data_IF_084595954621
#
_entry.id   IF_084595954621
#
_cell.length_a   1.000
_cell.length_b   1.000
_cell.length_c   1.000
_cell.angle_alpha   90.00
_cell.angle_beta   90.00
_cell.angle_gamma   90.00
#
_symmetry.space_group_name_H-M   'P 1'
#
loop_
_entity.id
_entity.type
_entity.pdbx_description
1 polymer ?
#
# COMPACT_ATOMS: atom_id res chain seq x y z
N UNK A 1 -53.49 -24.66 5.15
CA UNK A 1 -53.45 -23.33 4.07
C UNK A 1 -52.09 -22.68 4.70
N UNK A 2 -50.72 -23.21 4.72
CA UNK A 2 -49.66 -23.01 5.14
C UNK A 2 -48.25 -23.08 4.08
N UNK A 3 -48.98 -24.15 2.87
CA UNK A 3 -47.89 -24.12 1.96
C UNK A 3 -47.08 -23.30 1.06
N UNK A 4 -48.45 -22.37 0.83
CA UNK A 4 -48.50 -21.33 -0.25
C UNK A 4 -47.04 -20.01 0.22
N UNK A 5 -47.29 -19.78 1.57
CA UNK A 5 -46.99 -18.53 2.35
C UNK A 5 -44.81 -19.19 1.92
N UNK A 6 -44.80 -20.48 2.39
CA UNK A 6 -43.26 -20.80 1.77
C UNK A 6 -42.99 -20.68 0.85
N UNK A 7 -43.45 -21.01 -0.33
CA UNK A 7 -43.01 -20.73 -1.73
C UNK A 7 -42.99 -19.07 -1.89
N UNK A 8 -44.24 -18.64 -1.63
CA UNK A 8 -43.85 -16.77 -1.46
C UNK A 8 -42.57 -16.81 -0.93
N UNK A 9 -41.97 -17.11 -0.11
CA UNK A 9 -40.28 -16.19 0.70
C UNK A 9 -39.49 -17.05 -0.25
N UNK A 10 -39.36 -18.39 -1.15
CA UNK A 10 -38.45 -18.45 -1.61
C UNK A 10 -38.47 -17.79 -2.93
N UNK A 11 -39.45 -17.03 -3.32
CA UNK A 11 -39.52 -16.10 -4.55
C UNK A 11 -38.82 -14.62 -4.02
N UNK A 12 -38.65 -14.30 -2.62
CA UNK A 12 -38.57 -13.37 -2.39
C UNK A 12 -37.00 -12.92 -1.45
N UNK A 13 -36.69 -14.65 -1.63
CA UNK A 13 -35.04 -14.68 -1.20
C UNK A 13 -34.73 -13.58 -2.34
N UNK A 14 -33.52 -12.78 -1.92
CA UNK A 14 -32.46 -12.17 -2.67
C UNK A 14 -31.82 -12.88 -3.71
N UNK A 15 -32.41 -13.01 -5.03
CA UNK A 15 -31.62 -14.10 -6.16
C UNK A 15 -30.31 -13.00 -6.12
N UNK A 16 -29.23 -13.81 -5.62
CA UNK A 16 -28.14 -13.38 -5.67
C UNK A 16 -27.81 -12.46 -6.84
N UNK A 17 -27.24 -11.47 -7.08
CA UNK A 17 -26.88 -10.97 -8.06
C UNK A 17 -26.02 -11.87 -8.94
N UNK A 18 -25.94 -12.55 -9.44
CA UNK A 18 -24.66 -13.17 -9.90
C UNK A 18 -23.77 -12.48 -10.38
N UNK A 19 -22.65 -11.80 -9.44
CA UNK A 19 -21.50 -11.09 -10.26
C UNK A 19 -20.68 -11.89 -11.45
N UNK A 20 -20.41 -10.86 -12.61
CA UNK A 20 -19.79 -11.48 -14.08
C UNK A 20 -18.49 -12.27 -13.11
N UNK A 21 -18.57 -13.57 -13.70
CA UNK A 21 -17.07 -14.36 -13.09
C UNK A 21 -15.60 -13.38 -13.11
N UNK A 22 -15.65 -12.09 -14.44
CA UNK A 22 -14.45 -11.42 -14.55
C UNK A 22 -14.69 -10.56 -13.75
N UNK A 23 -15.30 -10.26 -13.26
CA UNK A 23 -15.42 -8.81 -12.23
C UNK A 23 -15.03 -9.67 -10.62
N UNK A 24 -15.47 -11.04 -10.44
CA UNK A 24 -14.88 -11.57 -8.87
C UNK A 24 -13.53 -11.66 -9.43
N UNK A 25 -12.76 -12.21 -10.40
CA UNK A 25 -11.75 -12.32 -10.99
C UNK A 25 -10.74 -11.34 -10.73
N UNK A 26 -11.46 -10.20 -11.41
CA UNK A 26 -10.04 -8.85 -11.55
C UNK A 26 -10.19 -8.45 -9.51
N UNK A 27 -11.68 -8.21 -9.09
CA UNK A 27 -11.23 -7.66 -7.45
C UNK A 27 -10.65 -8.89 -6.83
N UNK A 28 -10.21 -10.11 -6.97
CA UNK A 28 -9.59 -10.99 -6.41
C UNK A 28 -8.16 -10.65 -6.44
N UNK A 29 -7.68 -10.66 -7.73
CA UNK A 29 -6.33 -10.07 -8.41
C UNK A 29 -6.12 -8.62 -8.00
N UNK A 30 -6.99 -7.95 -7.35
CA UNK A 30 -6.61 -6.32 -6.85
C UNK A 30 -6.27 -6.52 -5.28
N UNK A 31 -6.87 -7.96 -4.65
CA UNK A 31 -6.78 -8.22 -3.28
C UNK A 31 -5.18 -8.84 -3.47
N UNK A 32 -4.71 -9.64 -3.95
CA UNK A 32 -3.98 -10.83 -4.02
C UNK A 32 -2.64 -9.33 -4.33
N UNK A 33 -2.84 -8.29 -5.23
CA UNK A 33 -1.61 -7.58 -5.88
C UNK A 33 -1.70 -6.71 -4.35
N UNK A 34 -2.68 -5.97 -3.81
CA UNK A 34 -2.34 -5.12 -2.44
C UNK A 34 -1.96 -5.55 -1.48
N UNK A 35 -1.81 -6.90 -1.26
CA UNK A 35 -1.78 -8.23 -0.53
C UNK A 35 -0.03 -8.29 -0.58
N UNK A 36 0.33 -8.04 -2.11
CA UNK A 36 1.88 -8.79 -2.28
C UNK A 36 2.48 -6.81 -2.37
N UNK A 37 1.87 -5.95 -2.47
CA UNK A 37 2.47 -4.52 -2.36
C UNK A 37 2.40 -4.31 -0.83
N UNK A 38 2.04 -4.64 0.14
CA UNK A 38 1.99 -4.87 1.51
C UNK A 38 2.95 -5.12 2.29
N UNK A 39 3.00 -6.81 1.93
CA UNK A 39 4.16 -7.80 2.35
C UNK A 39 5.62 -6.99 1.89
N UNK A 40 5.60 -6.63 0.12
CA UNK A 40 6.89 -5.60 -0.08
C UNK A 40 7.24 -4.83 0.47
N UNK A 41 6.07 -3.69 0.95
CA UNK A 41 6.80 -2.12 1.70
C UNK A 41 6.97 -2.96 2.78
N UNK A 42 6.75 -3.88 3.64
CA UNK A 42 6.90 -4.13 4.67
C UNK A 42 7.98 -4.29 5.10
N UNK A 43 8.31 -5.11 4.08
CA UNK A 43 9.73 -5.98 4.09
C UNK A 43 10.74 -4.91 3.80
N UNK A 44 10.50 -4.22 3.05
CA UNK A 44 11.54 -3.21 2.58
C UNK A 44 11.45 -2.08 3.82
N UNK A 45 10.54 -1.58 4.48
CA UNK A 45 10.48 -0.79 5.37
C UNK A 45 11.40 -1.25 6.62
N UNK A 46 10.94 -2.84 7.40
CA UNK A 46 11.47 -3.53 8.37
C UNK A 46 13.27 -3.66 7.82
N UNK A 47 13.63 -3.61 6.85
CA UNK A 47 15.24 -3.96 6.90
C UNK A 47 15.92 -2.89 6.71
N UNK A 48 14.91 -1.50 5.94
CA UNK A 48 15.28 -0.21 5.64
C UNK A 48 16.51 0.39 5.34
N UNK A 49 17.40 -1.31 4.88
CA UNK A 49 18.68 -1.02 4.02
C UNK A 49 18.89 -0.47 3.06
N UNK A 50 18.00 0.98 2.01
CA UNK A 50 17.83 1.39 1.10
C UNK A 50 18.77 1.95 0.23
N UNK A 51 20.45 2.74 1.02
CA UNK A 51 21.36 2.59 -0.21
C UNK A 51 22.78 2.09 0.55
N UNK A 52 23.43 1.56 -0.57
CA UNK A 52 25.09 0.89 -0.13
C UNK A 52 25.20 2.12 -1.27
N UNK A 53 26.81 2.70 -0.48
CA UNK A 53 27.34 3.65 -0.99
C UNK A 53 29.04 3.23 -0.36
N UNK A 54 29.91 2.79 -0.87
CA UNK A 54 31.34 2.96 -0.59
C UNK A 54 31.71 2.16 0.86
N UNK A 55 31.16 1.17 0.70
CA UNK A 55 31.63 0.46 2.07
C UNK A 55 30.62 1.02 3.63
N UNK A 56 29.38 2.13 2.90
CA UNK A 56 28.41 2.49 4.04
C UNK A 56 27.32 2.05 3.75
N UNK A 57 26.44 1.20 4.74
CA UNK A 57 24.80 1.24 3.79
C UNK A 57 24.19 2.00 5.18
N UNK A 58 23.50 2.92 4.20
CA UNK A 58 22.32 3.81 4.63
C UNK A 58 20.98 3.04 4.92
N UNK A 59 20.53 2.44 6.21
CA UNK A 59 19.48 2.51 6.16
C UNK A 59 18.97 3.16 6.74
N UNK A 60 17.19 3.20 6.43
CA UNK A 60 16.46 4.09 6.93
C UNK A 60 16.67 3.56 8.83
N UNK A 61 16.78 2.72 8.99
CA UNK A 61 16.90 2.70 11.02
C UNK A 61 18.49 2.77 11.55
N UNK A 62 19.26 1.96 10.62
CA UNK A 62 20.27 1.80 11.09
C UNK A 62 21.69 2.49 9.99
N UNK A 63 22.58 3.15 10.63
CA UNK A 63 23.89 3.46 9.77
C UNK A 63 24.77 2.47 9.92
N UNK A 64 25.31 1.09 9.08
CA UNK A 64 26.51 0.80 9.10
C UNK A 64 27.81 1.16 8.43
N UNK A 65 29.06 1.08 8.61
CA UNK A 65 30.02 1.79 8.32
C UNK A 65 30.63 0.31 8.09
N UNK A 66 31.33 -0.60 7.02
CA UNK A 66 32.16 -1.06 7.05
C UNK A 66 33.72 -0.77 6.40
N UNK A 67 34.91 -0.73 7.10
CA UNK A 67 35.83 -0.23 7.42
C UNK A 67 36.70 -2.09 6.99
N UNK A 68 37.34 -1.92 6.06
CA UNK A 68 38.11 -2.55 5.67
C UNK A 68 38.85 -4.32 6.50
N UNK A 69 38.52 -3.80 7.83
CA UNK A 69 39.69 -4.38 8.66
C UNK A 69 38.92 -4.82 9.75
N UNK A 70 37.47 -4.94 10.23
CA UNK A 70 37.17 -4.84 11.87
C UNK A 70 35.52 -4.87 11.12
N UNK A 71 34.66 -5.82 12.15
CA UNK A 71 33.29 -5.77 12.84
C UNK A 71 32.48 -4.39 11.86
N UNK A 72 31.37 -4.94 11.31
CA UNK A 72 30.80 -3.71 11.04
C UNK A 72 30.30 -2.94 12.64
N UNK A 73 30.37 -1.62 12.15
CA UNK A 73 30.35 -1.00 13.13
C UNK A 73 29.20 0.14 12.61
N UNK A 74 27.73 -0.50 13.03
CA UNK A 74 26.53 0.08 12.58
C UNK A 74 26.30 1.00 13.85
N UNK A 75 26.21 2.01 13.92
CA UNK A 75 25.50 3.17 14.26
C UNK A 75 24.36 3.83 14.61
N UNK A 76 23.22 3.80 15.49
CA UNK A 76 22.01 3.81 15.78
C UNK A 76 21.79 5.46 15.58
N UNK A 77 22.79 6.30 15.84
CA UNK A 77 22.54 7.80 15.74
C UNK A 77 23.16 8.31 14.47
N UNK A 78 22.14 9.09 13.41
CA UNK A 78 22.03 9.51 12.23
C UNK A 78 23.00 11.22 12.87
N UNK A 79 22.25 11.67 13.73
CA UNK A 79 23.13 12.79 14.44
C UNK A 79 24.85 12.51 13.62
N UNK A 80 25.49 11.60 13.73
CA UNK A 80 26.79 11.67 13.77
C UNK A 80 27.22 11.57 12.59
N UNK A 81 26.56 11.23 10.90
CA UNK A 81 26.76 11.67 9.89
C UNK A 81 27.15 12.49 9.15
N UNK A 82 27.28 13.94 10.34
CA UNK A 82 27.99 15.04 9.91
C UNK A 82 26.75 15.92 8.93
N UNK A 83 25.65 15.27 8.39
CA UNK A 83 24.91 15.54 7.31
C UNK A 83 23.71 16.84 7.94
N UNK A 84 23.56 17.86 8.05
CA UNK A 84 22.67 18.74 9.16
C UNK A 84 21.26 18.09 7.91
N UNK A 85 20.18 18.52 9.07
CA UNK A 85 19.06 18.10 8.88
C UNK A 85 18.60 16.60 8.35
N UNK A 86 19.71 15.37 8.15
CA UNK A 86 19.37 13.76 8.59
C UNK A 86 19.29 13.75 9.15
N UNK A 87 19.05 13.57 10.21
CA UNK A 87 18.42 12.66 11.72
C UNK A 87 17.00 13.04 11.50
N UNK A 88 15.97 14.98 10.72
CA UNK A 88 15.02 14.59 11.29
C UNK A 88 14.37 14.18 9.97
N UNK A 89 14.90 14.23 8.86
CA UNK A 89 14.61 13.95 7.69
C UNK A 89 14.27 12.75 7.24
N UNK A 90 15.17 11.86 7.53
CA UNK A 90 14.95 10.08 8.21
C UNK A 90 13.81 9.94 9.00
N UNK A 91 13.76 10.76 10.11
CA UNK A 91 12.99 10.67 11.19
C UNK A 91 11.14 10.84 10.51
N UNK A 92 10.97 11.63 9.86
CA UNK A 92 10.26 11.99 8.78
C UNK A 92 10.11 10.85 7.95
N UNK A 93 10.79 10.83 6.72
CA UNK A 93 10.78 9.19 6.21
C UNK A 93 10.27 7.95 6.85
N UNK A 94 11.02 7.77 7.88
CA UNK A 94 10.74 6.62 8.95
C UNK A 94 9.08 6.57 9.22
N UNK A 95 8.41 7.83 9.47
CA UNK A 95 7.10 8.25 10.48
C UNK A 95 6.15 7.78 8.79
N UNK A 96 6.25 8.47 8.49
CA UNK A 96 5.91 8.72 6.70
C UNK A 96 5.78 7.03 6.09
N UNK A 97 6.78 6.47 6.15
CA UNK A 97 6.68 4.94 5.62
C UNK A 97 6.01 4.14 6.40
N UNK A 98 6.10 4.11 7.78
CA UNK A 98 5.14 3.49 8.66
C UNK A 98 4.14 3.33 8.80
N UNK A 99 3.87 4.86 8.49
CA UNK A 99 1.98 5.26 8.36
C UNK A 99 1.49 4.24 7.27
N UNK A 100 2.29 4.89 6.06
CA UNK A 100 1.65 4.02 5.01
C UNK A 100 1.38 3.02 4.84
N UNK A 101 2.27 1.85 5.59
CA UNK A 101 2.14 0.64 5.37
C UNK A 101 0.79 0.07 6.44
N UNK A 102 0.11 0.88 7.51
CA UNK A 102 -0.42 0.62 8.35
C UNK A 102 -1.68 1.04 8.14
N UNK A 103 -2.06 2.51 6.50
CA UNK A 103 -2.60 2.57 5.81
C UNK A 103 -3.30 1.82 4.89
N UNK A 104 -2.17 1.04 4.56
CA UNK A 104 -2.20 -0.11 3.15
C UNK A 104 -2.97 -1.39 4.06
N UNK A 105 -2.54 -1.59 5.12
CA UNK A 105 -3.32 -2.34 6.11
C UNK A 105 -4.77 -2.70 5.91
N UNK A 106 -4.85 -1.19 6.75
CA UNK A 106 -6.69 -1.08 6.42
C UNK A 106 -7.34 -0.80 5.63
N UNK A 107 -6.49 -0.57 4.27
CA UNK A 107 -6.98 -0.68 2.78
C UNK A 107 -7.38 -2.17 2.09
N UNK A 108 -6.26 -3.22 2.79
CA UNK A 108 -6.85 -3.91 2.34
C UNK A 108 -7.88 -5.01 3.19
N UNK A 109 -8.23 -4.31 4.49
CA UNK A 109 -9.00 -4.87 5.14
C UNK A 109 -10.25 -4.97 4.96
N UNK A 110 -10.55 -3.57 4.54
CA UNK A 110 -11.85 -3.24 4.08
C UNK A 110 -11.79 -3.69 2.20
N UNK A 111 -11.04 -3.45 1.88
CA UNK A 111 -11.30 -4.64 0.35
C UNK A 111 -11.71 -6.29 0.80
N UNK A 112 -11.10 -6.56 1.51
CA UNK A 112 -11.10 -8.05 1.88
C UNK A 112 -12.73 -8.27 2.54
N UNK A 113 -12.73 -7.35 3.34
CA UNK A 113 -14.36 -7.11 4.00
C UNK A 113 -15.70 -6.85 3.20
N UNK A 114 -15.12 -5.81 2.11
CA UNK A 114 -16.31 -5.67 1.07
C UNK A 114 -16.57 -6.95 -0.08
N UNK A 115 -15.63 -8.18 0.20
CA UNK A 115 -16.12 -9.06 -0.53
C UNK A 115 -16.69 -9.90 -0.17
N UNK A 116 -16.27 -10.25 1.03
CA UNK A 116 -17.26 -11.13 1.81
C UNK A 116 -18.76 -10.79 2.38
N UNK A 117 -18.51 -9.34 2.80
CA UNK A 117 -20.01 -8.85 3.08
C UNK A 117 -21.00 -8.14 1.68
N UNK A 118 -21.49 -8.86 0.76
CA UNK A 118 -22.65 -8.46 -0.18
C UNK A 118 -23.73 -7.43 0.39
N UNK A 119 -23.27 -7.07 1.22
CA UNK A 119 -24.52 -5.42 1.66
C UNK A 119 -24.40 -4.27 0.68
N UNK A 120 -25.20 -3.68 0.84
CA UNK A 120 -25.37 -2.12 -0.10
C UNK A 120 -24.25 -1.15 0.42
N UNK A 121 -23.41 -1.93 1.67
CA UNK A 121 -22.32 -0.89 2.27
C UNK A 121 -21.18 -1.46 1.52
N UNK A 122 -21.01 -2.62 0.98
CA UNK A 122 -19.94 -3.47 -0.13
C UNK A 122 -19.12 -2.50 -0.24
N UNK A 123 -20.04 -1.73 -1.41
CA UNK A 123 -19.60 -0.40 -2.30
C UNK A 123 -18.69 0.52 -2.07
N UNK A 124 -19.49 1.15 -0.49
CA UNK A 124 -18.13 2.32 0.09
C UNK A 124 -17.22 1.68 0.56
N UNK A 125 -17.41 0.57 1.06
CA UNK A 125 -16.31 -0.17 2.02
C UNK A 125 -15.00 -0.62 0.79
N UNK A 126 -15.48 -0.99 -0.24
CA UNK A 126 -14.35 -1.03 -1.36
C UNK A 126 -13.87 0.31 -2.09
N UNK A 127 -14.75 1.06 -1.66
CA UNK A 127 -14.55 2.93 -2.64
C UNK A 127 -13.29 3.34 -1.19
N UNK A 128 -13.79 3.35 -0.01
CA UNK A 128 -12.60 3.62 1.32
C UNK A 128 -11.50 2.86 1.35
N UNK A 129 -11.85 1.14 0.72
CA UNK A 129 -10.49 0.84 0.91
C UNK A 129 -9.54 1.26 -0.27
N UNK A 130 -9.85 1.86 -1.73
CA UNK A 130 -9.28 1.62 -2.36
C UNK A 130 -9.04 3.30 -2.54
N UNK A 131 -9.37 3.85 -2.12
CA UNK A 131 -8.83 5.49 -1.23
C UNK A 131 -7.82 5.03 -0.25
N UNK A 132 -7.37 4.39 0.54
CA UNK A 132 -6.45 4.30 1.97
C UNK A 132 -5.28 3.68 1.13
N UNK A 133 -5.37 3.16 -0.14
CA UNK A 133 -4.32 2.43 -1.02
C UNK A 133 -3.91 3.39 -1.38
N UNK A 134 -4.48 4.67 -1.86
CA UNK A 134 -4.52 5.67 -2.41
C UNK A 134 -3.37 7.13 -1.74
N UNK A 135 -4.30 6.45 -0.52
CA UNK A 135 -3.61 7.79 0.48
C UNK A 135 -1.96 7.05 0.84
N UNK A 136 -2.06 5.50 0.95
CA UNK A 136 -0.84 4.88 1.31
C UNK A 136 0.03 4.96 0.13
N UNK A 137 -0.05 5.34 -1.36
CA UNK A 137 0.56 5.68 -2.47
C UNK A 137 1.72 7.31 -1.98
N UNK A 138 0.40 8.12 -1.30
CA UNK A 138 1.49 9.16 -1.33
C UNK A 138 2.36 9.35 -0.04
N UNK A 139 2.07 8.71 0.72
CA UNK A 139 2.87 8.27 1.77
C UNK A 139 4.38 7.85 1.46
N UNK A 140 3.94 6.66 0.58
CA UNK A 140 5.17 6.06 0.31
C UNK A 140 6.36 6.43 -0.82
N UNK A 141 5.59 7.12 -1.76
CA UNK A 141 6.01 8.06 -2.75
C UNK A 141 6.75 9.26 -1.66
N UNK A 142 6.32 10.15 -1.19
CA UNK A 142 6.70 11.16 -0.32
C UNK A 142 7.73 10.84 0.71
N UNK A 143 7.63 9.35 1.28
CA UNK A 143 9.21 8.61 1.91
C UNK A 143 10.22 8.41 0.71
N UNK A 144 9.63 7.72 -0.19
CA UNK A 144 11.01 7.48 -0.94
C UNK A 144 11.49 8.64 -1.83
N UNK A 145 10.60 10.29 -1.94
CA UNK A 145 11.37 11.09 -2.51
C UNK A 145 11.56 11.79 -1.59
N UNK A 146 11.49 11.82 -0.62
CA UNK A 146 12.25 13.01 1.18
C UNK A 146 13.55 12.16 0.96
N UNK A 147 13.84 10.65 0.61
CA UNK A 147 15.08 10.10 0.97
C UNK A 147 15.74 10.42 -0.01
N UNK A 148 15.58 10.40 -1.57
CA UNK A 148 16.02 10.49 -2.64
C UNK A 148 16.58 12.28 -2.74
N UNK A 149 15.83 13.12 -2.42
CA UNK A 149 16.18 14.67 -1.85
C UNK A 149 17.44 14.70 -0.88
N UNK A 150 16.95 13.92 0.36
CA UNK A 150 18.08 13.76 1.39
C UNK A 150 19.35 13.66 0.84
N UNK A 151 19.27 12.41 -0.07
CA UNK A 151 20.88 11.79 -0.33
C UNK A 151 21.06 12.31 -1.59
N UNK A 152 20.67 13.65 -2.20
CA UNK A 152 20.64 14.00 -3.86
C UNK A 152 22.32 13.58 -4.52
N UNK A 153 23.30 14.65 -3.39
CA UNK A 153 24.54 14.54 -3.21
C UNK A 153 25.29 13.61 -3.50
N UNK A 154 24.57 12.19 -2.35
CA UNK A 154 25.43 11.37 -2.22
C UNK A 154 24.74 10.21 -3.49
N UNK A 155 23.89 10.32 -3.88
CA UNK A 155 23.08 9.07 -4.50
C UNK A 155 23.93 9.13 -5.90
N UNK A 156 24.42 7.71 -6.08
CA UNK A 156 24.28 7.04 -7.73
C UNK A 156 23.64 6.13 -7.68
N UNK A 157 22.71 5.77 -9.29
CA UNK A 157 21.96 5.37 -9.95
C UNK A 157 22.05 3.54 -9.52
N UNK A 158 23.59 3.13 -9.10
CA UNK A 158 24.14 1.91 -8.71
C UNK A 158 24.02 1.97 -7.53
N UNK A 159 24.03 2.94 -6.34
CA UNK A 159 24.13 2.51 -4.98
C UNK A 159 22.56 2.00 -4.38
N UNK A 160 21.78 2.27 -5.18
CA UNK A 160 20.12 1.91 -4.93
C UNK A 160 20.22 0.22 -4.91
N UNK A 161 19.95 -0.18 -3.50
CA UNK A 161 19.68 -1.83 -3.29
C UNK A 161 17.97 -2.39 -3.04
N UNK A 162 18.16 -3.71 -3.19
CA UNK A 162 16.71 -4.16 -3.63
C UNK A 162 15.64 -3.41 -3.04
N UNK A 163 16.27 -2.95 -1.62
CA UNK A 163 14.87 -2.79 -0.53
C UNK A 163 14.43 -1.37 -1.21
N UNK A 164 14.80 -0.68 -1.54
CA UNK A 164 14.32 0.31 -2.57
C UNK A 164 13.74 0.59 -3.42
N UNK A 165 14.05 -0.39 -4.46
CA UNK A 165 13.25 -1.20 -5.80
C UNK A 165 12.37 -1.80 -5.51
N UNK A 166 12.27 -2.66 -3.98
CA UNK A 166 10.95 -3.07 -3.77
C UNK A 166 9.90 -2.12 -2.99
N UNK A 167 10.18 -0.83 -2.53
CA UNK A 167 9.31 0.46 -2.00
C UNK A 167 8.98 0.75 -3.04
N UNK A 168 9.65 1.12 -3.66
CA UNK A 168 9.25 1.71 -5.36
C UNK A 168 8.13 0.92 -6.23
N UNK A 169 8.39 0.04 -6.28
CA UNK A 169 7.75 -1.15 -7.11
C UNK A 169 6.30 -1.08 -6.10
N UNK A 170 6.26 -1.61 -4.56
CA UNK A 170 5.30 -1.43 -3.90
C UNK A 170 4.10 -0.33 -4.02
N UNK A 171 5.46 0.83 -4.02
CA UNK A 171 4.07 2.19 -3.73
C UNK A 171 3.42 2.18 -5.65
N UNK A 172 3.96 1.70 -6.47
CA UNK A 172 3.55 1.84 -7.71
C UNK A 172 2.07 0.64 -7.86
N UNK A 173 2.42 -0.23 -7.37
CA UNK A 173 1.06 -1.07 -7.56
C UNK A 173 0.04 -0.83 -6.03
N UNK A 174 0.44 -0.08 -5.08
CA UNK A 174 -0.18 0.79 -4.36
C UNK A 174 -1.55 1.64 -5.55
N UNK A 175 -1.03 2.81 -6.23
CA UNK A 175 -1.56 3.43 -6.80
C UNK A 175 -2.08 2.61 -8.05
N UNK A 176 -1.54 1.62 -8.84
CA UNK A 176 -2.63 0.76 -9.75
C UNK A 176 -3.63 0.15 -8.89
N UNK A 177 -3.86 -0.47 -7.72
CA UNK A 177 -4.52 -1.12 -7.30
C UNK A 177 -5.88 -0.50 -6.69
N UNK A 178 -5.18 0.93 -5.88
CA UNK A 178 -6.50 2.30 -5.67
C UNK A 178 -7.25 2.46 -6.99
N UNK A 179 -6.40 2.92 -8.68
CA UNK A 179 -6.98 3.39 -9.52
C UNK A 179 -7.48 2.14 -10.44
N UNK A 180 -7.30 0.80 -9.74
CA UNK A 180 -8.12 0.01 -10.68
C UNK A 180 -9.28 -0.61 -10.07
N UNK A 181 -9.17 -0.54 -8.33
CA UNK A 181 -10.76 -0.46 -7.50
C UNK A 181 -11.23 0.75 -7.67
N UNK A 182 -11.45 2.67 -8.28
CA UNK A 182 -12.15 3.40 -8.37
C UNK A 182 -12.72 2.77 -9.41
N UNK A 183 -12.08 2.23 -10.27
CA UNK A 183 -12.47 1.84 -11.89
C UNK A 183 -13.78 1.48 -12.20
N UNK A 184 -13.96 0.18 -11.48
CA UNK A 184 -14.10 -0.90 -11.14
C UNK A 184 -15.50 -1.00 -10.86
N UNK A 185 -15.45 0.33 -9.19
CA UNK A 185 -16.06 0.62 -8.91
C UNK A 185 -17.35 1.79 -9.64
N UNK A 186 -16.68 2.57 -10.45
CA UNK A 186 -17.04 3.21 -11.29
C UNK A 186 -18.12 2.43 -12.48
N UNK A 187 -17.44 1.22 -13.03
CA UNK A 187 -17.86 0.54 -14.48
C UNK A 187 -19.31 -0.27 -14.16
N UNK A 188 -19.01 -0.85 -12.51
CA UNK A 188 -20.48 -1.82 -12.27
C UNK A 188 -20.94 -0.72 -11.76
N UNK A 189 -21.25 0.27 -11.42
CA UNK A 189 -22.37 1.58 -11.12
C UNK A 189 -22.27 2.94 -11.87
N UNK A 190 -22.50 2.65 -13.12
CA UNK A 190 -22.66 4.39 -13.61
C UNK A 190 -23.99 5.02 -12.77
N UNK A 191 -23.08 6.24 -12.45
CA UNK A 191 -23.99 6.79 -11.15
C UNK A 191 -25.30 7.46 -11.81
N UNK A 192 -26.67 6.85 -10.64
CA UNK A 192 -27.50 6.68 -11.60
C UNK A 192 -27.90 8.28 -11.66
N UNK A 193 -28.50 8.58 -12.88
CA UNK A 193 -29.21 9.55 -12.84
C UNK A 193 -29.98 10.31 -12.01
N UNK A 194 -30.21 11.41 -11.49
CA UNK A 194 -30.76 12.18 -10.97
C UNK A 194 -32.73 11.30 -10.74
N UNK A 195 -33.15 10.72 -9.90
CA UNK A 195 -34.40 10.12 -10.18
C UNK A 195 -35.01 11.61 -10.01
N UNK A 196 -35.96 11.72 -11.26
CA UNK A 196 -36.65 12.96 -11.38
C UNK A 196 -38.34 12.49 -10.30
N UNK A 197 -38.26 13.46 -9.14
CA UNK A 197 -39.48 13.18 -8.39
C UNK A 197 -40.37 13.75 -9.58
#
# INVERSE_FOLDING_TARGET
MTAIVVQAQRLLAPRRPCRPFFESLVRTLIIVCAAMAVVLSSVSICDGHWLLAEGRLFGLWHFCTTTNQSEPHCLRDLSQARVPGLAVGMGLARSVGALAVVVAIFGLEFLMVSQVCEDLHSRRKWALGSVFLLVSFLLSSGGLLSFVILLRNQVTLLGFTLMFWCEFTASFLFFLNALSGLHINSITHPWDPPRKF
#
